data_IF_402126477411
#
_entry.id   IF_402126477411
#
_cell.length_a   1.000
_cell.length_b   1.000
_cell.length_c   1.000
_cell.angle_alpha   90.00
_cell.angle_beta   90.00
_cell.angle_gamma   90.00
#
_symmetry.space_group_name_H-M   'P 1'
#
loop_
_entity.id
_entity.type
_entity.pdbx_description
1 polymer ?
#
# COMPACT_ATOMS: atom_id res chain seq x y z
N UNK A 1 -2.22 -27.81 -4.31
CA UNK A 1 -2.60 -26.37 -4.45
C UNK A 1 -1.89 -25.42 -3.47
N UNK A 2 -0.93 -25.02 -4.07
CA UNK A 2 -0.09 -24.09 -3.11
C UNK A 2 -0.25 -22.86 -2.58
N UNK A 3 -0.82 -22.73 -1.63
CA UNK A 3 -1.15 -21.26 -0.81
C UNK A 3 -0.24 -20.19 -1.49
N UNK A 4 -0.40 -19.22 -1.92
CA UNK A 4 0.49 -18.34 -2.03
C UNK A 4 0.64 -17.34 -1.50
N UNK A 5 2.06 -17.35 -0.47
CA UNK A 5 2.71 -16.60 0.29
C UNK A 5 2.17 -15.46 0.45
N UNK A 6 1.69 -14.82 1.62
CA UNK A 6 1.33 -13.89 2.16
C UNK A 6 2.66 -12.71 2.12
N UNK A 7 2.63 -11.70 0.89
CA UNK A 7 3.93 -11.33 0.90
C UNK A 7 3.60 -9.33 1.61
N UNK A 8 4.40 -9.29 2.43
CA UNK A 8 4.72 -7.89 3.56
C UNK A 8 5.16 -7.02 2.61
N UNK A 9 3.98 -5.85 2.58
CA UNK A 9 4.37 -4.68 2.06
C UNK A 9 3.57 -3.42 2.51
N UNK A 10 4.85 -2.55 2.08
CA UNK A 10 4.39 -0.55 2.06
C UNK A 10 3.65 -0.57 0.97
N UNK A 11 2.45 0.19 1.21
CA UNK A 11 1.60 0.33 0.07
C UNK A 11 1.72 2.16 0.15
N UNK A 12 1.90 2.88 -0.92
CA UNK A 12 1.73 4.43 -1.01
C UNK A 12 0.57 4.81 -1.80
N UNK A 13 -0.41 5.59 -1.30
CA UNK A 13 -1.85 5.67 -1.76
C UNK A 13 -2.06 7.15 -2.15
N UNK A 14 -2.34 7.90 -3.05
CA UNK A 14 -3.04 8.77 -3.19
C UNK A 14 -4.14 9.28 -2.10
N UNK A 15 -3.81 10.30 -1.20
CA UNK A 15 -5.28 10.96 -0.23
C UNK A 15 -6.64 10.32 -0.73
N UNK A 16 -7.12 11.26 -1.98
CA UNK A 16 -8.07 10.94 -2.67
C UNK A 16 -8.13 9.48 -3.23
N UNK A 17 -9.14 8.84 -3.11
CA UNK A 17 -9.30 7.53 -3.58
C UNK A 17 -9.69 7.17 -5.12
N UNK A 18 -10.33 8.44 -5.66
CA UNK A 18 -10.26 8.46 -6.99
C UNK A 18 -9.56 8.70 -7.45
N UNK A 19 -8.86 9.93 -7.07
CA UNK A 19 -7.54 10.28 -8.26
C UNK A 19 -6.95 9.25 -8.67
N UNK A 20 -6.27 9.12 -10.18
CA UNK A 20 -6.03 8.14 -10.44
C UNK A 20 -4.41 8.29 -11.48
N UNK A 21 -4.25 7.53 -11.87
CA UNK A 21 -2.68 7.27 -12.80
C UNK A 21 -2.30 5.94 -13.34
N UNK A 22 -2.16 5.80 -14.31
CA UNK A 22 -1.70 4.49 -15.05
C UNK A 22 -0.43 4.41 -14.56
N UNK A 23 -0.64 3.01 -14.59
CA UNK A 23 0.81 2.48 -14.18
C UNK A 23 2.41 3.15 -14.66
N UNK A 24 2.03 3.10 -15.89
CA UNK A 24 3.17 3.61 -16.66
C UNK A 24 3.82 5.43 -16.21
N UNK A 25 2.75 6.33 -15.26
CA UNK A 25 2.47 7.24 -14.65
C UNK A 25 3.65 7.25 -13.08
N UNK A 26 2.47 6.49 -12.26
CA UNK A 26 2.99 5.65 -11.14
C UNK A 26 5.04 5.36 -11.54
N UNK A 27 4.82 4.33 -12.33
CA UNK A 27 6.49 4.06 -12.22
C UNK A 27 7.16 4.95 -12.83
N UNK A 28 7.23 6.21 -13.50
CA UNK A 28 7.85 7.28 -13.61
C UNK A 28 7.88 8.33 -12.61
N UNK A 29 6.51 8.70 -11.86
CA UNK A 29 7.22 9.23 -10.60
C UNK A 29 7.70 8.39 -9.58
N UNK A 30 7.42 7.24 -9.26
CA UNK A 30 8.73 6.52 -8.24
C UNK A 30 10.16 6.29 -8.78
N UNK A 31 10.12 6.13 -9.78
CA UNK A 31 11.78 6.52 -10.29
C UNK A 31 12.01 8.23 -10.42
N UNK A 32 11.25 8.80 -10.65
CA UNK A 32 11.65 9.93 -10.47
C UNK A 32 11.92 10.81 -9.16
N UNK A 33 11.33 10.58 -7.93
CA UNK A 33 12.04 10.97 -6.67
C UNK A 33 12.69 9.97 -6.38
N UNK A 34 13.32 9.08 -6.73
CA UNK A 34 14.78 7.83 -6.30
C UNK A 34 14.01 7.03 -5.55
N UNK A 35 12.79 6.72 -5.64
CA UNK A 35 12.58 5.08 -4.97
C UNK A 35 12.38 4.22 -5.73
N UNK A 36 12.06 4.41 -6.80
CA UNK A 36 12.58 3.42 -7.93
C UNK A 36 13.45 3.00 -9.01
N UNK A 37 13.82 2.45 -9.16
CA UNK A 37 15.40 2.16 -9.72
C UNK A 37 14.92 1.37 -11.26
N UNK A 38 15.45 0.65 -12.18
CA UNK A 38 15.37 0.19 -13.41
C UNK A 38 13.81 -0.91 -13.01
N UNK A 39 13.15 -1.39 -14.12
CA UNK A 39 12.44 -2.70 -14.07
C UNK A 39 13.18 -4.20 -14.25
N UNK A 40 12.55 -4.38 -12.88
CA UNK A 40 12.83 -6.12 -12.79
C UNK A 40 12.11 -7.17 -14.06
N UNK A 41 10.91 -6.64 -14.30
CA UNK A 41 10.24 -7.20 -14.71
C UNK A 41 8.99 -6.47 -15.71
N UNK A 42 8.13 -6.73 -16.18
CA UNK A 42 7.04 -6.18 -16.52
C UNK A 42 5.97 -5.08 -15.31
N UNK A 43 6.38 -5.59 -14.07
CA UNK A 43 5.22 -5.23 -13.26
C UNK A 43 6.09 -4.60 -12.19
N UNK A 44 7.38 -5.07 -11.93
CA UNK A 44 8.28 -4.77 -11.07
C UNK A 44 9.47 -4.11 -11.02
N UNK A 45 10.15 -3.24 -10.11
CA UNK A 45 11.07 -2.17 -10.09
C UNK A 45 12.16 -2.50 -9.60
N UNK A 46 12.92 -2.36 -9.45
CA UNK A 46 14.19 -2.26 -8.52
C UNK A 46 14.13 -0.92 -7.72
N UNK A 47 14.61 -0.90 -6.21
CA UNK A 47 14.45 0.08 -5.38
C UNK A 47 15.49 1.16 -5.90
N UNK A 48 15.51 2.39 -5.77
CA UNK A 48 16.00 3.00 -6.58
C UNK A 48 17.19 4.37 -5.53
N UNK A 49 18.09 4.83 -5.79
CA UNK A 49 18.91 5.41 -5.23
C UNK A 49 18.78 5.99 -4.42
N UNK A 50 17.81 6.48 -4.08
CA UNK A 50 17.32 7.22 -2.65
C UNK A 50 16.53 6.44 -1.82
N UNK A 51 16.49 5.61 -2.12
CA UNK A 51 15.15 4.58 -1.51
C UNK A 51 15.64 4.37 0.24
N UNK A 52 16.82 4.29 0.68
CA UNK A 52 17.03 4.39 1.89
C UNK A 52 17.35 5.82 2.41
N UNK A 53 17.14 6.65 1.81
CA UNK A 53 16.75 8.04 2.17
C UNK A 53 15.41 8.64 2.17
N UNK A 54 14.21 7.64 1.59
CA UNK A 54 12.84 7.88 1.37
C UNK A 54 12.42 7.11 2.50
N UNK A 55 13.32 5.73 3.20
CA UNK A 55 12.54 4.61 3.75
C UNK A 55 13.48 4.95 5.34
N UNK A 56 13.06 5.31 6.62
CA UNK A 56 13.89 4.95 7.96
C UNK A 56 13.28 4.02 8.22
N UNK A 57 14.41 3.40 8.45
CA UNK A 57 14.42 1.63 9.20
C UNK A 57 14.46 1.28 10.46
N UNK A 58 13.43 1.08 11.22
CA UNK A 58 13.89 0.97 12.62
C UNK A 58 14.46 -0.61 13.06
N UNK A 59 15.10 -0.31 14.30
CA UNK A 59 15.57 -1.58 14.82
C UNK A 59 17.60 -1.54 14.60
N UNK A 60 17.77 -2.80 15.30
CA UNK A 60 19.34 -2.34 14.88
C UNK A 60 20.16 -3.46 14.36
N UNK A 61 19.81 -4.20 13.24
CA UNK A 61 20.17 -4.52 11.86
C UNK A 61 19.41 -5.15 11.11
N UNK A 62 18.10 -4.57 10.29
CA UNK A 62 17.60 -4.86 9.41
C UNK A 62 18.58 -5.49 8.55
N UNK A 63 18.48 -7.21 8.05
CA UNK A 63 18.85 -7.65 7.11
C UNK A 63 18.68 -6.90 5.54
N UNK A 64 19.18 -5.96 4.98
CA UNK A 64 18.73 -5.33 3.96
C UNK A 64 19.27 -6.10 2.51
N UNK A 65 18.35 -6.46 1.31
CA UNK A 65 18.59 -6.96 0.45
C UNK A 65 18.09 -6.28 -0.81
N UNK A 66 18.75 -5.63 -1.75
CA UNK A 66 18.09 -5.12 -3.03
C UNK A 66 18.38 -6.18 -3.93
N UNK A 67 19.06 -7.08 -4.31
CA UNK A 67 19.06 -7.90 -5.12
C UNK A 67 17.93 -9.38 -5.25
N UNK A 68 17.52 -9.22 -6.37
CA UNK A 68 17.34 -10.89 -6.51
C UNK A 68 18.03 -11.65 -6.16
N UNK A 69 17.74 -13.20 -5.54
CA UNK A 69 18.85 -14.35 -5.44
C UNK A 69 18.35 -15.05 -6.63
N UNK A 70 17.24 -15.12 -7.38
CA UNK A 70 16.90 -15.41 -8.75
C UNK A 70 15.89 -14.60 -8.98
N UNK A 71 15.78 -14.76 -10.52
CA UNK A 71 13.91 -14.28 -11.16
C UNK A 71 13.15 -15.12 -10.81
N UNK A 72 13.40 -15.57 -9.91
CA UNK A 72 11.76 -16.67 -9.63
C UNK A 72 11.28 -15.97 -7.87
N UNK A 73 12.41 -15.47 -7.42
CA UNK A 73 12.21 -14.38 -6.04
C UNK A 73 11.46 -12.82 -6.42
N UNK A 74 11.59 -12.53 -7.65
CA UNK A 74 10.55 -11.31 -7.97
C UNK A 74 9.43 -11.26 -7.69
N UNK A 75 9.05 -10.46 -6.45
CA UNK A 75 7.55 -10.45 -6.17
C UNK A 75 7.05 -11.75 -5.11
N UNK A 76 8.34 -11.62 -3.92
CA UNK A 76 8.65 -12.99 -3.61
C UNK A 76 8.30 -12.02 -1.57
N UNK A 77 8.61 -10.80 -2.03
CA UNK A 77 9.12 -10.26 -0.99
C UNK A 77 10.61 -10.04 0.11
N UNK A 78 11.02 -11.77 -0.36
CA UNK A 78 12.22 -12.02 0.00
C UNK A 78 13.70 -10.69 0.08
N UNK A 79 13.43 -9.87 -1.03
CA UNK A 79 14.47 -8.60 -1.02
C UNK A 79 13.28 -7.47 -1.40
N UNK A 80 13.99 -5.93 -1.05
CA UNK A 80 12.53 -5.20 -1.14
C UNK A 80 13.03 -4.61 -2.88
N UNK A 81 12.12 -4.36 -3.43
CA UNK A 81 11.80 -3.85 -4.79
C UNK A 81 10.20 -3.30 -4.53
N UNK A 82 9.87 -3.10 -5.40
CA UNK A 82 8.72 -1.99 -5.91
C UNK A 82 7.67 -2.79 -6.92
N UNK A 83 6.15 -2.36 -7.00
CA UNK A 83 5.11 -3.25 -7.77
C UNK A 83 4.10 -1.68 -7.93
N UNK A 84 4.49 -1.45 -9.34
CA UNK A 84 3.10 -0.44 -9.11
C UNK A 84 1.42 -0.71 -9.86
N UNK A 85 0.74 -0.16 -9.13
CA UNK A 85 -1.08 -1.19 -9.43
C UNK A 85 -1.77 0.23 -9.27
N UNK A 86 -2.28 0.17 -10.99
CA UNK A 86 -3.50 1.19 -11.31
C UNK A 86 -4.95 0.03 -11.77
N UNK A 87 -5.87 0.78 -10.99
CA UNK A 87 -7.61 0.55 -11.29
C UNK A 87 -8.22 1.32 -11.70
N UNK A 88 -9.23 0.68 -12.47
CA UNK A 88 -10.05 2.08 -13.19
C UNK A 88 -10.98 2.38 -12.42
N UNK A 89 -11.13 1.99 -11.01
CA UNK A 89 -12.25 1.82 -10.14
C UNK A 89 -11.48 1.96 -8.28
N UNK A 90 -11.70 2.48 -7.44
CA UNK A 90 -11.05 2.75 -6.37
C UNK A 90 -11.43 0.92 -5.60
N UNK A 91 -10.16 0.43 -5.59
CA UNK A 91 -10.00 -0.44 -4.62
C UNK A 91 -9.60 -0.69 -3.32
N UNK A 92 -10.50 -1.12 -2.16
CA UNK A 92 -10.39 -1.60 -0.93
C UNK A 92 -8.84 -2.67 -0.62
N UNK A 93 -7.91 -2.06 0.09
CA UNK A 93 -6.83 -2.80 0.41
C UNK A 93 -6.80 -3.00 1.82
N UNK A 94 -6.83 -4.20 2.27
CA UNK A 94 -6.66 -5.05 3.59
C UNK A 94 -6.29 -6.47 3.65
N UNK A 95 -5.98 -6.98 4.86
CA UNK A 95 -5.42 -8.43 4.86
C UNK A 95 -5.93 -9.08 6.38
N UNK A 96 -5.32 -10.40 6.54
CA UNK A 96 -5.91 -11.04 7.45
C UNK A 96 -5.84 -10.24 9.01
N UNK A 97 -4.94 -9.64 8.87
CA UNK A 97 -4.29 -8.66 10.56
C UNK A 97 -5.01 -7.18 10.30
N UNK A 98 -5.38 -6.80 9.24
CA UNK A 98 -5.94 -5.67 9.54
C UNK A 98 -7.18 -5.48 11.08
N UNK A 99 -6.78 -4.87 11.83
CA UNK A 99 -7.84 -4.72 13.04
C UNK A 99 -9.15 -4.15 12.44
N UNK A 100 -10.18 -4.30 13.89
CA UNK A 100 -11.67 -3.77 13.24
C UNK A 100 -11.42 -2.16 13.42
N UNK A 101 -12.06 -1.59 12.79
CA UNK A 101 -12.32 -0.31 12.25
C UNK A 101 -13.25 0.47 13.59
N UNK A 102 -13.02 1.79 14.09
CA UNK A 102 -13.97 1.98 14.65
C UNK A 102 -14.81 3.21 14.20
N UNK A 103 -16.43 3.44 14.12
CA UNK A 103 -16.62 4.36 13.63
C UNK A 103 -16.48 5.84 14.26
N UNK A 104 -16.54 6.73 13.29
CA UNK A 104 -15.63 8.04 13.62
C UNK A 104 -16.76 8.72 14.46
N UNK A 105 -17.67 8.79 14.06
CA UNK A 105 -19.18 9.39 15.11
C UNK A 105 -19.57 8.57 16.94
N UNK A 106 -19.72 7.41 16.47
CA UNK A 106 -20.27 6.92 17.52
C UNK A 106 -19.04 5.65 18.58
N UNK A 107 -17.80 5.68 17.69
CA UNK A 107 -16.81 5.07 18.30
C UNK A 107 -17.29 3.57 18.36
N UNK A 108 -18.62 3.19 17.99
CA UNK A 108 -18.38 1.59 17.77
C UNK A 108 -17.22 1.00 17.34
N UNK A 109 -16.86 -0.32 17.64
CA UNK A 109 -16.13 -1.50 16.99
C UNK A 109 -17.11 -1.66 15.82
N UNK A 110 -16.55 -2.04 14.38
CA UNK A 110 -17.03 -2.26 13.30
C UNK A 110 -16.70 -3.79 12.87
N UNK A 111 -17.32 -5.00 13.76
CA UNK A 111 -16.82 -6.29 13.76
C UNK A 111 -17.18 -6.71 12.45
N UNK A 112 -17.94 -6.55 11.81
CA UNK A 112 -18.64 -7.43 10.64
C UNK A 112 -18.09 -6.71 9.60
N UNK A 113 -16.73 -5.28 9.15
CA UNK A 113 -16.26 -5.22 8.29
C UNK A 113 -15.39 -5.77 7.39
N UNK A 114 -14.84 -6.54 7.25
CA UNK A 114 -14.86 -7.38 6.26
C UNK A 114 -15.51 -7.98 5.13
N UNK A 115 -17.02 -8.45 5.89
CA UNK A 115 -17.95 -9.13 5.03
C UNK A 115 -18.52 -7.88 4.45
N UNK A 116 -18.42 -6.49 4.84
CA UNK A 116 -19.55 -5.36 4.22
C UNK A 116 -18.11 -4.87 2.94
N UNK A 117 -16.81 -4.99 2.75
CA UNK A 117 -16.07 -4.65 2.43
C UNK A 117 -14.72 -5.43 2.17
N UNK A 118 -15.02 -6.11 1.47
CA UNK A 118 -13.59 -7.52 1.03
C UNK A 118 -12.53 -6.68 0.31
N UNK A 119 -11.42 -7.06 0.37
CA UNK A 119 -10.67 -6.78 -0.27
C UNK A 119 -10.23 -7.07 -1.56
N UNK A 120 -10.15 -5.99 -2.53
CA UNK A 120 -9.86 -6.41 -3.47
C UNK A 120 -11.18 -5.39 -4.08
N UNK A 121 -12.70 -5.15 -3.27
CA UNK A 121 -13.54 -5.01 -4.26
C UNK A 121 -13.66 -3.25 -4.13
N UNK A 122 -14.60 -2.66 -5.08
CA UNK A 122 -14.92 -1.52 -4.86
C UNK A 122 -16.22 -0.95 -3.42
N UNK A 123 -16.02 -0.44 -2.77
CA UNK A 123 -16.27 -0.21 -1.57
C UNK A 123 -17.66 0.75 -1.59
N UNK A 124 -18.34 -0.06 -1.36
CA UNK A 124 -20.06 0.68 -1.06
C UNK A 124 -20.58 1.02 0.08
N UNK A 125 -20.87 2.27 0.51
CA UNK A 125 -21.48 2.68 1.78
C UNK A 125 -22.17 1.66 2.50
N UNK A 126 -22.05 1.66 3.67
CA UNK A 126 -22.73 0.88 4.87
C UNK A 126 -23.35 2.08 6.06
N UNK A 127 -24.33 1.71 6.49
CA UNK A 127 -25.22 2.24 7.74
C UNK A 127 -23.90 1.66 8.99
N UNK A 128 -23.47 2.63 9.93
CA UNK A 128 -22.99 2.18 11.43
C UNK A 128 -24.07 1.58 12.12
N UNK A 129 -23.69 0.11 12.64
CA UNK A 129 -24.79 -0.69 13.50
C UNK A 129 -25.51 0.41 14.63
N UNK A 130 -23.79 0.95 15.13
CA UNK A 130 -24.73 1.74 16.64
C UNK A 130 -25.05 2.94 15.92
N UNK A 131 -25.32 3.91 15.21
CA UNK A 131 -25.23 5.17 15.38
C UNK A 131 -26.18 5.37 14.07
N UNK A 132 -26.38 4.33 12.79
CA UNK A 132 -26.98 4.73 11.55
C UNK A 132 -25.83 5.70 10.82
N UNK A 133 -25.03 6.10 11.00
CA UNK A 133 -24.13 7.22 10.27
C UNK A 133 -23.79 6.71 8.98
N UNK A 134 -24.16 7.01 7.99
CA UNK A 134 -22.92 6.36 6.62
C UNK A 134 -21.43 5.86 6.58
N UNK A 135 -21.29 4.87 6.55
CA UNK A 135 -19.26 4.92 6.14
C UNK A 135 -19.04 4.26 5.24
N UNK A 136 -17.74 4.56 5.11
CA UNK A 136 -17.06 4.39 3.85
C UNK A 136 -15.65 4.19 4.35
N UNK A 137 -14.92 3.33 4.00
CA UNK A 137 -14.00 3.01 4.02
C UNK A 137 -12.72 3.90 3.78
N UNK A 138 -13.16 4.68 2.96
CA UNK A 138 -12.32 6.06 3.40
C UNK A 138 -12.51 7.27 4.25
N UNK A 139 -13.50 6.85 5.06
CA UNK A 139 -13.38 7.41 6.21
C UNK A 139 -12.46 7.26 7.85
N UNK A 140 -12.92 5.49 7.25
CA UNK A 140 -12.35 4.93 8.32
C UNK A 140 -10.81 5.16 8.90
N UNK A 141 -10.65 5.22 10.28
CA UNK A 141 -9.03 5.00 10.79
C UNK A 141 -8.87 3.94 10.80
N UNK A 142 -8.02 3.50 9.61
CA UNK A 142 -7.50 1.93 9.44
C UNK A 142 -5.92 1.77 10.57
N UNK A 143 -5.45 2.93 10.92
CA UNK A 143 -3.71 3.08 11.44
C UNK A 143 -3.07 2.56 10.92
N UNK A 144 -3.17 2.41 9.89
CA UNK A 144 -2.05 2.24 8.33
C UNK A 144 -2.52 0.67 8.43
N UNK A 145 -3.19 0.08 8.47
CA UNK A 145 -3.44 -1.43 8.07
C UNK A 145 -4.20 -1.48 6.71
N UNK A 146 -4.53 -0.71 6.11
CA UNK A 146 -6.04 -0.67 5.23
C UNK A 146 -5.94 0.50 4.26
N UNK A 147 -5.88 1.01 3.08
CA UNK A 147 -6.68 1.82 2.46
C UNK A 147 -7.02 1.64 1.29
N UNK A 148 -8.00 2.70 0.38
CA UNK A 148 -8.64 2.59 -0.48
C UNK A 148 -8.03 3.73 -1.43
N UNK A 149 -7.69 3.41 -2.43
CA UNK A 149 -7.53 3.92 -3.98
C UNK A 149 -7.32 3.06 -4.94
N UNK A 150 -7.24 3.83 -6.59
CA UNK A 150 -7.29 3.45 -7.65
C UNK A 150 -5.46 3.65 -7.58
N UNK A 151 -4.76 3.76 -7.51
CA UNK A 151 -3.35 3.77 -7.71
C UNK A 151 -2.59 3.89 -6.55
N UNK A 152 -1.77 2.87 -6.69
CA UNK A 152 -0.90 1.96 -5.48
C UNK A 152 0.91 1.93 -5.79
N UNK A 153 1.56 2.18 -5.14
CA UNK A 153 3.19 2.34 -5.50
C UNK A 153 3.16 1.08 -4.46
N UNK A 154 3.77 -0.11 -4.35
CA UNK A 154 3.75 -1.08 -3.32
C UNK A 154 5.31 -1.36 -3.40
N UNK A 155 5.78 -1.37 -1.96
CA UNK A 155 7.74 -1.64 -1.76
C UNK A 155 7.33 -3.23 -1.11
N UNK A 156 7.81 -4.49 -1.84
CA UNK A 156 7.56 -5.27 -1.09
C UNK A 156 8.83 -5.63 0.00
N UNK A 157 8.39 -6.66 0.48
CA UNK A 157 9.36 -7.29 1.67
C UNK A 157 9.14 -6.19 2.83
N UNK A 158 8.72 -5.23 2.97
CA UNK A 158 8.18 -4.23 4.19
C UNK A 158 7.36 -4.91 4.83
N UNK A 159 7.36 -5.15 6.37
CA UNK A 159 6.64 -5.90 7.35
C UNK A 159 6.19 -4.17 8.22
N UNK A 160 5.23 -4.46 8.71
CA UNK A 160 4.57 -3.34 9.44
C UNK A 160 5.26 -2.67 10.57
N UNK A 161 5.95 -1.55 10.83
CA UNK A 161 6.15 -0.88 11.84
C UNK A 161 7.79 -1.62 11.92
N UNK A 162 8.40 -1.71 11.03
CA UNK A 162 10.04 -2.54 10.65
C UNK A 162 10.63 -1.14 9.94
N UNK A 163 9.79 -0.23 8.54
CA UNK A 163 10.10 1.07 8.23
C UNK A 163 8.55 1.67 8.56
N UNK A 164 9.53 3.35 8.73
CA UNK A 164 8.34 4.81 7.78
C UNK A 164 8.82 5.07 7.12
N UNK A 165 7.92 5.47 6.31
CA UNK A 165 8.52 6.68 5.76
C UNK A 165 8.85 8.01 5.61
N UNK A 166 9.60 8.78 5.23
CA UNK A 166 9.87 10.17 5.83
C UNK A 166 9.16 10.90 4.71
N UNK A 167 8.95 12.52 5.25
CA UNK A 167 8.12 13.24 5.18
C UNK A 167 8.60 13.87 3.20
N UNK A 168 9.95 13.52 3.02
CA UNK A 168 10.38 13.95 1.92
C UNK A 168 9.95 13.50 0.94
N UNK A 169 9.82 12.12 0.91
CA UNK A 169 9.22 10.88 0.06
C UNK A 169 7.75 11.61 -0.23
N UNK A 170 6.80 11.49 0.44
CA UNK A 170 5.26 12.76 0.42
C UNK A 170 5.69 13.80 -0.54
N UNK A 171 6.26 14.93 0.19
CA UNK A 171 6.37 15.72 -0.79
C UNK A 171 6.73 15.93 -2.13
N UNK A 172 7.76 15.19 -2.55
CA UNK A 172 8.67 14.78 -4.15
C UNK A 172 7.55 13.72 -5.20
N UNK A 173 6.48 12.97 -4.57
CA UNK A 173 5.86 12.49 -4.81
C UNK A 173 4.63 13.47 -5.54
N UNK A 174 3.90 14.38 -4.20
CA UNK A 174 2.99 15.32 -4.52
C UNK A 174 3.60 17.13 -5.60
N UNK A 175 4.79 16.65 -5.37
CA UNK A 175 5.25 17.79 -6.72
C UNK A 175 5.07 16.73 -8.09
N UNK A 176 5.16 15.76 -8.07
CA UNK A 176 5.36 15.16 -9.62
C UNK A 176 3.74 14.76 -10.02
N UNK A 177 3.06 14.21 -8.65
CA UNK A 177 1.27 14.03 -9.00
C UNK A 177 0.85 14.85 -9.10
N UNK A 178 0.87 16.03 -8.38
CA UNK A 178 -0.24 16.90 -8.21
C UNK A 178 -1.36 16.57 -6.97
N UNK A 179 -1.10 15.21 -6.70
CA UNK A 179 -1.55 14.84 -5.24
C UNK A 179 -0.75 14.49 -3.73
N UNK A 180 -1.36 14.58 -3.42
CA UNK A 180 -1.12 14.41 -1.43
C UNK A 180 -1.45 12.64 -1.21
N UNK A 181 -0.10 12.16 -0.73
CA UNK A 181 -0.14 10.36 -0.57
C UNK A 181 0.11 10.46 0.61
N UNK A 182 -0.75 9.18 0.94
CA UNK A 182 -0.54 8.67 2.55
C UNK A 182 -0.05 7.49 2.52
N UNK A 183 0.40 6.75 3.37
CA UNK A 183 0.56 4.89 3.11
C UNK A 183 0.04 4.15 4.58
N UNK A 184 0.20 2.65 3.88
CA UNK A 184 -0.02 2.10 5.24
C UNK A 184 0.10 0.58 5.04
N UNK A 185 0.10 -0.52 5.27
CA UNK A 185 0.85 -1.78 5.46
C UNK A 185 -0.43 -2.90 5.30
N UNK A 186 0.03 -3.96 4.61
CA UNK A 186 -0.82 -5.09 4.08
C UNK A 186 0.24 -6.12 4.08
N UNK A 187 -0.41 -7.45 3.97
CA UNK A 187 0.40 -8.81 4.13
C UNK A 187 -0.60 -9.36 3.47
N UNK A 188 -0.83 -9.49 1.73
CA UNK A 188 -2.01 -10.26 1.10
C UNK A 188 -1.25 -10.99 0.14
N UNK A 189 -1.57 -11.87 -0.51
CA UNK A 189 -0.98 -12.79 -2.16
C UNK A 189 -1.00 -12.17 -2.77
N UNK A 190 0.04 -11.54 -3.74
CA UNK A 190 0.19 -11.43 -4.98
C UNK A 190 -1.06 -11.28 -5.67
N UNK A 191 -1.52 -10.93 -5.55
CA UNK A 191 -2.94 -10.76 -6.70
C UNK A 191 -1.87 -10.53 -7.91
N UNK A 192 -2.47 -11.87 -8.75
CA UNK A 192 -1.91 -11.82 -10.26
C UNK A 192 -2.48 -11.31 -11.32
#
# INVERSE_FOLDING_TARGET
>A
MSASEAVPRLVLAPADADWHADAASLAHWARGVGLAGTPLDDRHLRAGEDFLSLLSFLGCSPTVSFDPPDTAAVGSGLFYHLRVQAFDRPCFRADAMTPAPRCPECRARLEDWRRWWPAGAEPDPRACPGCGTELTPQRLNWRRSAGVGRSFIEVLGIHAGTVQPVDALFTRLAEQSGAQWGYFFVQDAVAR
#
